data_IF_588088141669
#
_entry.id   IF_588088141669
#
_cell.length_a   1.000
_cell.length_b   1.000
_cell.length_c   1.000
_cell.angle_alpha   90.00
_cell.angle_beta   90.00
_cell.angle_gamma   90.00
#
_symmetry.space_group_name_H-M   'P 1'
#
loop_
_entity.id
_entity.type
_entity.pdbx_description
1 polymer ?
#
# COMPACT_ATOMS: atom_id res chain seq x y z
N UNK A 1 -25.49 26.65 -11.63
CA UNK A 1 -25.63 25.02 -11.89
C UNK A 1 -24.54 24.61 -11.25
N UNK A 2 -24.90 23.39 -10.89
CA UNK A 2 -24.98 22.69 -10.05
C UNK A 2 -23.00 22.47 -9.65
N UNK A 3 -22.83 22.99 -8.39
CA UNK A 3 -21.69 22.74 -7.58
C UNK A 3 -21.45 20.92 -7.22
N UNK A 4 -20.39 20.10 -8.00
CA UNK A 4 -20.76 18.92 -7.54
C UNK A 4 -19.03 19.10 -6.35
N UNK A 5 -19.90 18.23 -5.57
CA UNK A 5 -19.10 18.27 -4.04
C UNK A 5 -18.27 16.63 -4.23
N UNK A 6 -17.09 17.06 -3.12
CA UNK A 6 -15.84 16.48 -2.82
C UNK A 6 -16.07 15.26 -1.91
N UNK A 7 -15.46 14.42 -1.97
CA UNK A 7 -15.33 13.22 -1.74
C UNK A 7 -15.72 13.33 -0.09
N UNK A 8 -15.16 14.14 0.79
CA UNK A 8 -15.98 14.37 2.11
C UNK A 8 -17.20 14.40 2.54
N UNK A 9 -18.33 14.67 1.13
CA UNK A 9 -19.70 15.38 1.82
C UNK A 9 -20.55 13.95 1.43
N UNK A 10 -19.51 12.62 0.90
CA UNK A 10 -20.33 12.00 0.40
C UNK A 10 -20.48 10.61 1.66
N UNK A 11 -18.84 11.15 2.38
CA UNK A 11 -18.95 10.37 4.17
C UNK A 11 -20.01 10.88 4.97
N UNK A 12 -20.50 12.25 4.71
CA UNK A 12 -21.27 12.64 5.76
C UNK A 12 -22.65 12.08 5.45
N UNK A 13 -22.80 11.83 4.20
CA UNK A 13 -24.52 11.74 4.16
C UNK A 13 -25.03 9.98 4.13
N UNK A 14 -23.91 9.50 4.72
CA UNK A 14 -23.99 7.96 5.18
C UNK A 14 -24.43 7.75 6.59
N UNK A 15 -24.43 9.09 7.68
CA UNK A 15 -24.70 8.92 8.88
C UNK A 15 -26.30 9.14 8.64
N UNK A 16 -27.06 8.65 9.57
CA UNK A 16 -28.30 8.63 9.92
C UNK A 16 -28.03 9.65 10.86
N UNK A 17 -28.41 10.76 10.96
CA UNK A 17 -28.79 11.56 12.13
C UNK A 17 -29.36 10.93 13.19
N UNK A 18 -28.99 10.63 14.72
CA UNK A 18 -29.96 9.91 15.97
C UNK A 18 -30.24 11.71 16.10
N UNK A 19 -31.53 11.87 16.19
CA UNK A 19 -32.24 13.10 16.69
C UNK A 19 -32.46 13.02 17.91
N UNK A 20 -31.42 13.19 18.75
CA UNK A 20 -31.78 13.71 20.04
C UNK A 20 -32.55 14.72 20.75
N UNK A 21 -34.00 15.09 20.28
CA UNK A 21 -34.34 15.70 20.54
C UNK A 21 -35.18 16.59 21.87
N UNK A 22 -33.62 17.62 21.92
CA UNK A 22 -34.06 18.32 23.20
C UNK A 22 -35.61 19.07 23.31
N UNK A 23 -36.69 18.71 23.64
CA UNK A 23 -37.75 19.92 23.74
C UNK A 23 -37.95 19.76 24.87
N UNK A 24 -37.85 21.06 25.94
CA UNK A 24 -38.67 21.21 27.14
C UNK A 24 -40.00 21.86 26.79
N UNK A 25 -40.73 21.41 27.52
CA UNK A 25 -42.32 22.22 27.60
C UNK A 25 -42.64 22.25 29.01
N UNK A 26 -43.58 23.50 29.97
CA UNK A 26 -43.62 23.18 31.37
C UNK A 26 -45.21 22.99 31.55
N UNK A 27 -44.90 22.45 32.85
CA UNK A 27 -46.59 22.65 33.55
C UNK A 27 -47.26 22.69 33.09
N UNK A 28 -48.86 21.61 33.18
CA UNK A 28 -50.12 22.00 33.30
C UNK A 28 -51.43 20.66 33.60
N UNK A 29 -51.69 20.73 34.92
CA UNK A 29 -53.08 20.29 34.87
C UNK A 29 -53.85 18.76 34.28
N UNK A 30 -53.81 17.81 34.94
CA UNK A 30 -54.98 17.19 35.98
C UNK A 30 -56.21 16.94 34.54
N UNK A 31 -56.67 15.85 34.45
CA UNK A 31 -57.58 14.60 34.79
C UNK A 31 -57.97 13.47 34.61
N UNK A 32 -58.09 12.35 35.77
CA UNK A 32 -58.63 11.09 35.61
C UNK A 32 -60.21 10.73 35.35
N UNK A 33 -60.98 10.19 35.11
CA UNK A 33 -60.36 8.72 35.01
C UNK A 33 -61.56 7.73 34.45
N UNK A 34 -60.68 6.02 33.97
CA UNK A 34 -61.92 4.79 33.64
C UNK A 34 -61.42 3.94 32.55
N UNK A 35 -61.72 3.03 32.09
CA UNK A 35 -61.57 1.73 33.13
C UNK A 35 -61.65 0.05 32.11
N UNK A 36 -61.81 -0.78 32.63
CA UNK A 36 -61.53 -2.21 31.97
C UNK A 36 -60.65 -2.87 30.75
N UNK A 37 -60.81 -3.85 30.33
CA UNK A 37 -60.38 -5.20 31.58
C UNK A 37 -59.52 -6.23 29.96
N UNK A 38 -59.04 -7.28 30.78
CA UNK A 38 -58.64 -8.36 30.02
C UNK A 38 -57.28 -8.47 29.82
N UNK A 39 -56.46 -9.39 30.21
CA UNK A 39 -55.88 -10.98 30.41
C UNK A 39 -55.66 -11.54 29.25
N UNK A 40 -54.87 -12.69 28.47
CA UNK A 40 -53.59 -13.04 29.74
C UNK A 40 -52.27 -13.84 28.84
N UNK A 41 -51.04 -13.34 29.04
CA UNK A 41 -50.34 -15.03 29.15
C UNK A 41 -49.89 -15.73 27.80
N UNK A 42 -48.74 -15.10 27.02
CA UNK A 42 -47.82 -16.45 26.47
C UNK A 42 -47.65 -17.27 26.37
N UNK A 43 -46.93 -17.70 25.31
CA UNK A 43 -45.75 -18.67 24.80
C UNK A 43 -44.83 -18.91 23.91
N UNK A 44 -43.85 -19.86 24.14
CA UNK A 44 -42.06 -19.83 23.89
C UNK A 44 -42.12 -20.62 22.87
N UNK A 45 -40.52 -20.57 22.78
CA UNK A 45 -39.45 -21.10 21.36
C UNK A 45 -39.23 -22.67 21.71
N UNK A 46 -39.03 -23.29 20.59
CA UNK A 46 -38.91 -24.60 20.68
C UNK A 46 -37.36 -24.87 20.46
N UNK A 47 -36.39 -25.31 21.16
CA UNK A 47 -35.25 -26.41 20.77
C UNK A 47 -36.02 -28.15 21.07
N UNK A 48 -35.57 -28.82 20.12
CA UNK A 48 -35.43 -30.36 20.34
C UNK A 48 -34.20 -30.54 19.88
N UNK A 49 -34.06 -31.93 20.56
CA UNK A 49 -32.92 -33.04 20.61
C UNK A 49 -33.17 -33.98 20.66
N UNK A 50 -32.51 -35.44 20.41
CA UNK A 50 -31.79 -36.42 20.45
C UNK A 50 -33.52 -37.97 20.18
N UNK A 51 -33.15 -38.52 19.37
CA UNK A 51 -32.50 -39.86 19.98
C UNK A 51 -32.21 -41.06 18.79
N UNK A 52 -31.42 -42.04 19.49
CA UNK A 52 -30.83 -43.08 18.53
C UNK A 52 -31.36 -44.22 18.89
N UNK A 53 -31.25 -45.36 18.09
CA UNK A 53 -31.81 -46.73 17.96
C UNK A 53 -30.34 -47.61 17.00
N UNK A 54 -29.86 -48.90 17.96
CA UNK A 54 -28.56 -49.96 17.37
C UNK A 54 -29.27 -51.03 16.88
N UNK A 55 -28.58 -51.98 16.06
CA UNK A 55 -28.49 -53.34 16.01
C UNK A 55 -29.57 -53.95 15.32
N UNK A 56 -29.78 -55.14 14.49
CA UNK A 56 -28.78 -56.18 14.91
C UNK A 56 -28.60 -57.14 13.26
N UNK A 57 -27.34 -58.26 13.19
CA UNK A 57 -26.86 -58.42 12.11
C UNK A 57 -27.55 -59.79 11.07
N UNK A 58 -27.79 -60.30 10.01
CA UNK A 58 -26.68 -61.55 10.11
C UNK A 58 -26.49 -61.58 7.90
N UNK A 59 -25.41 -62.11 7.96
CA UNK A 59 -24.89 -63.43 7.20
C UNK A 59 -24.75 -62.91 5.90
N UNK A 60 -23.98 -63.34 4.66
CA UNK A 60 -22.74 -64.23 4.20
C UNK A 60 -22.00 -64.19 3.18
N UNK A 61 -20.26 -64.63 3.34
CA UNK A 61 -19.90 -65.01 1.95
C UNK A 61 -19.27 -63.84 0.59
N UNK A 62 -17.94 -63.57 0.27
CA UNK A 62 -16.95 -64.62 0.02
C UNK A 62 -15.71 -63.93 0.05
N UNK A 63 -14.72 -64.27 -0.03
CA UNK A 63 -12.87 -64.13 0.84
C UNK A 63 -12.34 -63.65 -0.59
N UNK A 64 -11.29 -63.23 -0.64
CA UNK A 64 -10.14 -63.33 -1.29
C UNK A 64 -9.56 -61.70 -1.73
N UNK A 65 -8.57 -61.18 -1.81
CA UNK A 65 -6.69 -61.54 -1.37
C UNK A 65 -6.01 -61.11 -2.63
N UNK A 66 -5.42 -60.37 -3.09
CA UNK A 66 -4.17 -59.69 -3.62
C UNK A 66 -3.82 -60.35 -4.82
N UNK A 67 -3.75 -59.71 -6.01
CA UNK A 67 -2.21 -60.08 -6.46
C UNK A 67 -2.17 -59.05 -7.40
N UNK A 68 -0.84 -58.59 -7.99
CA UNK A 68 -0.21 -58.05 -8.93
C UNK A 68 -0.20 -58.78 -10.69
N UNK A 69 -0.10 -58.32 -11.68
CA UNK A 69 -0.06 -58.67 -13.10
C UNK A 69 0.47 -57.45 -14.07
N UNK A 70 1.86 -58.02 -14.20
CA UNK A 70 2.66 -57.71 -15.28
C UNK A 70 1.96 -57.58 -16.77
N UNK A 71 2.59 -57.08 -17.71
CA UNK A 71 2.95 -56.75 -18.89
C UNK A 71 1.84 -55.94 -19.94
N UNK A 72 2.32 -55.30 -20.77
CA UNK A 72 3.36 -55.27 -21.74
C UNK A 72 3.42 -53.74 -22.91
N UNK A 73 4.81 -53.50 -23.01
CA UNK A 73 4.94 -52.18 -23.77
C UNK A 73 5.00 -52.46 -25.06
N UNK A 74 4.69 -51.80 -26.24
CA UNK A 74 5.30 -51.62 -27.59
C UNK A 74 5.55 -50.01 -28.06
N UNK A 75 6.37 -50.01 -29.01
CA UNK A 75 7.36 -50.09 -29.05
C UNK A 75 8.07 -48.25 -29.93
N UNK A 76 9.16 -47.90 -29.31
CA UNK A 76 10.25 -46.78 -29.60
C UNK A 76 10.50 -46.81 -31.18
N UNK A 77 9.64 -45.33 -31.72
CA UNK A 77 10.47 -45.11 -32.92
C UNK A 77 11.05 -43.92 -32.51
N UNK A 78 12.60 -43.92 -32.75
CA UNK A 78 13.59 -43.11 -32.94
C UNK A 78 13.81 -42.19 -34.35
N UNK A 79 13.42 -40.71 -34.07
CA UNK A 79 13.90 -39.65 -34.99
C UNK A 79 14.64 -38.51 -34.29
N UNK A 80 15.92 -38.85 -34.16
CA UNK A 80 16.58 -37.85 -33.71
C UNK A 80 16.29 -36.14 -33.99
N UNK A 81 16.41 -35.68 -32.97
CA UNK A 81 16.71 -34.29 -33.02
C UNK A 81 17.50 -33.77 -31.59
N UNK A 82 18.88 -33.17 -31.81
CA UNK A 82 19.64 -33.26 -30.90
C UNK A 82 19.14 -31.67 -29.69
N UNK A 83 19.21 -32.08 -28.39
CA UNK A 83 18.88 -30.80 -27.50
C UNK A 83 20.27 -29.82 -27.52
N UNK A 84 19.84 -28.74 -28.25
CA UNK A 84 20.87 -27.59 -28.13
C UNK A 84 20.81 -26.80 -26.78
N UNK A 85 21.52 -26.85 -26.26
CA UNK A 85 22.19 -26.35 -25.17
C UNK A 85 22.98 -25.25 -25.66
N UNK A 86 22.89 -24.08 -26.33
CA UNK A 86 23.65 -22.92 -27.01
C UNK A 86 24.47 -22.49 -25.44
N UNK A 87 25.91 -23.30 -24.82
CA UNK A 87 26.60 -22.32 -24.63
C UNK A 87 27.68 -21.87 -25.18
N UNK A 88 27.37 -20.28 -25.93
CA UNK A 88 28.11 -19.72 -26.59
C UNK A 88 29.52 -19.66 -26.35
N UNK A 89 30.09 -20.33 -26.76
CA UNK A 89 31.78 -20.71 -26.47
C UNK A 89 32.38 -19.64 -27.63
N UNK A 90 32.88 -18.78 -26.96
CA UNK A 90 33.40 -17.52 -27.10
C UNK A 90 34.98 -17.74 -28.28
N UNK A 91 34.71 -17.49 -28.81
CA UNK A 91 36.19 -17.84 -30.03
C UNK A 91 36.95 -16.81 -29.86
N UNK A 92 38.57 -17.05 -29.33
CA UNK A 92 39.27 -16.02 -29.27
C UNK A 92 39.77 -15.59 -30.62
N UNK A 93 39.51 -14.36 -31.43
CA UNK A 93 39.68 -13.82 -31.86
C UNK A 93 41.01 -12.60 -31.42
N UNK A 94 41.97 -12.98 -31.40
CA UNK A 94 43.16 -11.82 -30.98
C UNK A 94 43.10 -10.49 -31.80
N UNK A 95 42.19 -9.46 -31.24
CA UNK A 95 41.84 -8.14 -32.09
C UNK A 95 42.79 -7.41 -30.65
N UNK A 96 43.91 -7.06 -30.85
CA UNK A 96 45.01 -6.04 -30.19
C UNK A 96 44.48 -4.91 -30.42
N UNK A 97 43.45 -4.29 -29.77
CA UNK A 97 43.47 -2.64 -29.83
C UNK A 97 42.67 -2.52 -28.49
N UNK A 98 43.83 -1.75 -27.46
CA UNK A 98 43.44 -0.67 -26.26
C UNK A 98 42.18 -0.13 -26.29
N UNK A 99 41.87 -0.61 -25.48
CA UNK A 99 41.07 0.38 -24.32
C UNK A 99 40.54 0.06 -22.70
N UNK A 100 41.07 0.90 -21.78
CA UNK A 100 40.65 0.74 -20.21
C UNK A 100 40.10 -0.11 -19.82
N UNK A 101 40.62 -1.00 -19.11
CA UNK A 101 39.47 -1.90 -18.30
C UNK A 101 39.49 -1.28 -16.72
N UNK A 102 38.18 -0.05 -16.95
CA UNK A 102 37.92 0.59 -16.09
C UNK A 102 37.01 -0.18 -14.80
N UNK A 103 37.66 -0.75 -13.69
CA UNK A 103 37.04 -1.59 -12.57
C UNK A 103 36.21 -0.47 -12.31
N UNK A 104 34.77 -0.84 -12.97
CA UNK A 104 33.72 -0.13 -12.03
C UNK A 104 33.53 -0.62 -10.43
N UNK A 105 34.03 0.69 -10.04
CA UNK A 105 34.13 0.49 -8.20
C UNK A 105 32.49 -0.35 -8.02
N UNK A 106 32.41 -1.29 -6.59
CA UNK A 106 31.17 -1.93 -6.34
C UNK A 106 30.43 -0.91 -5.82
N UNK A 107 30.42 0.57 -5.76
CA UNK A 107 29.39 1.43 -5.80
C UNK A 107 28.77 1.73 -7.01
N UNK A 108 29.21 1.66 -8.05
CA UNK A 108 28.42 1.61 -9.16
C UNK A 108 27.24 0.73 -10.09
N UNK A 109 27.25 -0.55 -9.04
CA UNK A 109 26.53 -1.57 -9.51
C UNK A 109 25.13 -1.61 -9.03
N UNK A 110 24.06 -1.43 -10.00
CA UNK A 110 22.92 -2.19 -8.99
C UNK A 110 22.34 -3.20 -8.31
N UNK A 111 22.24 -3.42 -7.27
CA UNK A 111 21.51 -4.27 -6.79
C UNK A 111 20.32 -4.78 -7.29
N UNK A 112 20.33 -6.43 -7.23
CA UNK A 112 19.19 -7.16 -7.59
C UNK A 112 18.62 -7.79 -6.19
N UNK A 113 17.04 -7.39 -6.13
CA UNK A 113 16.34 -7.95 -4.85
C UNK A 113 15.39 -8.97 -5.44
N UNK A 114 15.11 -10.20 -4.82
CA UNK A 114 13.94 -10.75 -5.19
C UNK A 114 12.47 -10.84 -4.43
N UNK A 115 11.42 -9.97 -4.93
CA UNK A 115 10.10 -10.16 -4.62
C UNK A 115 9.26 -11.10 -4.98
N UNK A 116 8.42 -11.24 -4.13
CA UNK A 116 7.00 -12.05 -4.36
C UNK A 116 6.21 -11.69 -5.50
N UNK A 117 5.90 -10.64 -5.58
CA UNK A 117 4.80 -9.83 -6.49
C UNK A 117 5.80 -9.33 -8.12
N UNK A 118 6.47 -8.88 -8.18
CA UNK A 118 7.33 -7.92 -9.01
C UNK A 118 8.73 -9.14 -9.76
N UNK A 119 8.88 -9.99 -9.29
CA UNK A 119 9.98 -10.67 -9.39
C UNK A 119 11.26 -10.47 -9.19
N UNK A 120 12.35 -10.25 -9.97
CA UNK A 120 13.82 -9.21 -9.65
C UNK A 120 13.46 -8.01 -9.89
N UNK A 121 13.63 -7.03 -8.66
CA UNK A 121 13.83 -5.57 -8.87
C UNK A 121 15.20 -5.24 -8.64
N UNK A 122 15.53 -4.20 -9.61
CA UNK A 122 17.01 -3.53 -9.46
C UNK A 122 17.00 -2.21 -8.79
N UNK A 123 17.89 -2.28 -7.88
CA UNK A 123 18.01 -0.23 -7.56
C UNK A 123 19.48 0.16 -7.41
N UNK A 124 19.32 1.06 -7.32
CA UNK A 124 20.87 1.71 -7.59
C UNK A 124 21.50 1.92 -6.21
N UNK A 125 22.47 2.40 -6.19
CA UNK A 125 23.21 2.39 -5.07
C UNK A 125 23.01 3.73 -3.70
N UNK A 126 22.46 4.37 -4.23
CA UNK A 126 21.87 5.33 -3.27
C UNK A 126 20.84 4.95 -2.50
N UNK A 127 19.63 4.26 -3.75
CA UNK A 127 18.54 3.23 -2.93
C UNK A 127 19.06 2.49 -1.65
N UNK A 128 19.85 1.26 -2.33
CA UNK A 128 20.55 0.42 -1.28
C UNK A 128 21.29 1.40 -0.20
N UNK A 129 21.78 1.99 -0.39
CA UNK A 129 22.37 3.08 1.50
C UNK A 129 21.56 3.51 1.95
N UNK A 130 20.07 3.88 1.34
CA UNK A 130 18.92 4.31 1.99
C UNK A 130 18.01 3.10 2.38
N UNK A 131 18.68 1.75 2.28
CA UNK A 131 17.84 0.65 2.34
C UNK A 131 18.64 0.58 3.35
N UNK A 132 20.02 0.49 3.72
CA UNK A 132 20.84 -0.01 4.63
C UNK A 132 21.00 0.76 5.89
N UNK A 133 19.58 1.50 5.90
CA UNK A 133 19.59 2.63 6.87
C UNK A 133 18.60 2.09 8.82
N UNK A 134 18.84 1.94 9.75
CA UNK A 134 17.71 1.83 10.51
C UNK A 134 16.34 2.37 10.68
N UNK A 135 16.09 3.30 9.68
CA UNK A 135 15.12 3.67 9.57
C UNK A 135 14.11 3.62 8.44
N UNK A 136 14.94 2.66 7.12
CA UNK A 136 14.33 2.31 6.56
C UNK A 136 14.34 0.68 6.78
N UNK A 137 14.97 -0.26 7.57
CA UNK A 137 15.03 -1.37 8.15
C UNK A 137 14.04 -1.51 9.40
N UNK A 138 13.40 -0.53 10.01
CA UNK A 138 12.25 -0.72 10.62
C UNK A 138 11.20 -0.72 10.20
N UNK A 139 10.87 -0.50 8.68
CA UNK A 139 9.39 -0.69 7.73
C UNK A 139 9.58 -2.47 7.85
N UNK A 140 10.29 -3.75 7.82
CA UNK A 140 10.38 -5.09 8.48
C UNK A 140 8.98 -5.41 9.59
N UNK A 141 8.95 -4.51 10.07
CA UNK A 141 8.97 -4.81 11.69
C UNK A 141 6.92 -4.12 11.18
N UNK A 142 6.74 -3.27 10.75
CA UNK A 142 5.65 -2.62 10.15
C UNK A 142 5.12 -3.56 9.16
N UNK A 143 3.40 -4.15 9.66
CA UNK A 143 2.89 -5.10 8.84
C UNK A 143 2.17 -3.79 7.69
N UNK A 144 1.86 -4.12 6.56
CA UNK A 144 1.25 -3.61 5.56
C UNK A 144 0.03 -3.34 5.87
N UNK A 145 -1.08 -4.42 6.02
CA UNK A 145 -2.51 -4.15 7.04
C UNK A 145 -2.54 -4.14 8.40
N UNK A 146 -1.91 -3.80 9.18
CA UNK A 146 -1.74 -3.27 10.28
C UNK A 146 -2.64 -4.45 11.51
N UNK A 147 -3.85 -4.44 11.90
CA UNK A 147 -4.23 -5.55 12.46
C UNK A 147 -5.27 -6.60 11.75
N UNK A 148 -5.32 -6.53 10.53
CA UNK A 148 -5.88 -7.41 9.53
C UNK A 148 -5.14 -8.95 9.66
N UNK A 149 -3.65 -8.55 10.30
CA UNK A 149 -2.91 -9.91 10.24
C UNK A 149 -3.66 -10.97 11.19
N UNK A 150 -4.29 -10.23 12.20
CA UNK A 150 -5.06 -10.91 13.22
C UNK A 150 -6.21 -11.46 12.43
N UNK A 151 -6.57 -11.54 11.54
CA UNK A 151 -7.77 -11.81 10.79
C UNK A 151 -7.56 -12.68 9.13
N UNK A 152 -6.48 -12.29 8.72
CA UNK A 152 -6.05 -12.87 7.61
C UNK A 152 -4.98 -13.48 7.83
N UNK A 153 -4.59 -14.70 8.02
CA UNK A 153 -3.42 -15.53 8.75
C UNK A 153 -2.04 -15.09 7.39
N UNK A 154 -2.24 -14.90 6.40
CA UNK A 154 -1.16 -14.99 5.41
C UNK A 154 -0.73 -13.51 5.01
N UNK A 155 -1.44 -12.62 5.79
CA UNK A 155 -1.39 -11.17 5.71
C UNK A 155 -0.09 -10.59 6.49
N UNK A 156 0.79 -11.19 6.75
CA UNK A 156 2.44 -10.89 6.79
C UNK A 156 3.62 -9.81 6.61
N UNK A 157 2.88 -9.79 5.40
CA UNK A 157 3.94 -8.45 4.51
C UNK A 157 3.75 -7.34 5.48
N UNK A 158 4.79 -6.75 5.10
CA UNK A 158 5.38 -5.56 5.92
C UNK A 158 5.49 -4.25 5.04
N UNK A 159 5.56 -3.31 5.23
CA UNK A 159 5.38 -1.56 4.74
C UNK A 159 6.92 -2.26 3.55
N UNK A 160 7.81 -2.84 4.27
CA UNK A 160 9.47 -2.60 3.49
C UNK A 160 8.91 -3.06 2.39
N UNK A 161 8.63 -4.51 1.80
CA UNK A 161 8.44 -5.01 0.71
C UNK A 161 7.46 -4.00 -0.66
N UNK A 162 6.83 -3.60 0.52
CA UNK A 162 6.04 -2.75 -0.43
C UNK A 162 6.58 -1.33 -0.93
N UNK A 163 7.26 -0.47 -0.33
CA UNK A 163 8.15 0.44 -0.15
C UNK A 163 9.24 -0.06 -1.54
N UNK A 164 9.58 -1.19 -1.75
CA UNK A 164 10.43 -1.70 -2.37
C UNK A 164 9.71 -2.08 -4.17
N UNK A 165 8.80 -2.47 -3.87
CA UNK A 165 7.83 -2.86 -5.05
C UNK A 165 7.38 -1.57 -5.70
N UNK A 166 6.83 -0.28 -4.74
CA UNK A 166 6.25 1.19 -5.33
C UNK A 166 7.76 2.05 -6.47
N UNK A 167 9.04 1.69 -5.68
CA UNK A 167 10.17 1.97 -5.82
C UNK A 167 10.79 1.02 -7.47
N UNK A 168 10.02 0.32 -7.72
CA UNK A 168 10.08 -0.50 -8.69
C UNK A 168 9.00 -0.36 -9.79
N UNK A 169 7.98 0.20 -9.43
CA UNK A 169 6.87 0.57 -10.26
C UNK A 169 6.73 1.90 -10.91
N UNK A 170 7.41 2.87 -10.00
CA UNK A 170 7.85 4.13 -10.27
C UNK A 170 9.27 3.95 -11.60
N UNK A 171 10.27 3.05 -11.20
CA UNK A 171 11.14 2.62 -12.33
C UNK A 171 10.38 2.44 -13.90
N UNK A 172 9.71 1.64 -13.97
CA UNK A 172 8.62 0.58 -15.01
C UNK A 172 7.94 1.95 -15.37
N UNK A 173 7.21 2.48 -14.59
CA UNK A 173 6.87 3.64 -15.43
C UNK A 173 7.56 4.47 -16.17
N UNK A 174 7.95 5.31 -15.45
CA UNK A 174 9.01 5.95 -16.17
C UNK A 174 10.06 5.39 -17.25
N UNK A 175 9.93 4.19 -17.45
CA UNK A 175 11.07 3.70 -18.28
C UNK A 175 10.12 3.58 -19.78
N UNK A 176 8.77 3.11 -19.36
CA UNK A 176 8.09 3.09 -20.39
C UNK A 176 7.38 4.51 -21.06
N UNK A 177 7.11 4.98 -20.19
CA UNK A 177 7.10 6.87 -20.79
C UNK A 177 7.99 7.31 -21.88
N UNK A 178 9.51 7.11 -21.36
CA UNK A 178 10.43 7.66 -21.80
C UNK A 178 10.52 6.76 -23.33
N UNK A 179 10.54 5.51 -23.15
CA UNK A 179 10.70 4.75 -24.46
C UNK A 179 9.41 5.32 -25.58
N UNK A 180 8.42 5.57 -25.01
CA UNK A 180 7.23 6.12 -25.62
C UNK A 180 7.20 7.22 -26.19
N UNK A 181 7.80 7.94 -26.00
CA UNK A 181 8.07 9.38 -25.96
C UNK A 181 9.29 9.85 -25.45
N UNK A 182 10.23 9.65 -26.16
CA UNK A 182 11.72 10.63 -25.92
C UNK A 182 11.66 12.06 -25.75
N UNK A 183 10.86 12.73 -26.57
CA UNK A 183 10.57 14.17 -26.38
C UNK A 183 10.46 14.69 -25.15
N UNK A 184 9.49 13.98 -24.33
CA UNK A 184 9.01 14.41 -23.03
C UNK A 184 10.89 14.50 -22.13
N UNK A 185 11.95 14.18 -22.59
CA UNK A 185 13.56 14.64 -21.95
C UNK A 185 13.22 14.08 -20.13
N UNK A 186 12.62 12.94 -20.43
CA UNK A 186 12.71 11.69 -18.93
C UNK A 186 14.17 11.87 -18.65
N UNK A 187 15.06 12.49 -18.01
CA UNK A 187 16.32 11.79 -17.65
C UNK A 187 16.23 10.67 -16.95
N UNK A 188 17.93 10.35 -16.79
CA UNK A 188 18.19 8.92 -15.49
C UNK A 188 18.17 9.79 -13.83
N UNK A 189 18.26 10.73 -13.97
CA UNK A 189 18.59 11.38 -12.70
C UNK A 189 16.96 11.55 -12.38
N UNK A 190 15.71 12.16 -13.38
CA UNK A 190 14.61 12.17 -13.01
C UNK A 190 14.21 10.63 -12.14
N UNK A 191 14.21 9.75 -13.21
CA UNK A 191 14.00 8.28 -12.65
C UNK A 191 14.61 8.08 -11.28
N UNK A 192 15.87 7.92 -10.65
CA UNK A 192 16.36 7.99 -9.14
C UNK A 192 15.69 8.96 -9.02
N UNK A 193 15.29 10.32 -9.27
CA UNK A 193 14.35 10.74 -7.88
C UNK A 193 12.97 10.09 -7.50
N UNK A 194 12.47 9.75 -8.43
CA UNK A 194 10.90 8.64 -8.47
C UNK A 194 11.10 7.85 -7.77
N UNK A 195 12.44 6.94 -8.23
CA UNK A 195 12.55 5.77 -7.61
C UNK A 195 12.46 5.76 -5.86
N UNK A 196 13.78 6.92 -5.72
CA UNK A 196 14.00 7.80 -4.26
C UNK A 196 12.62 7.95 -3.23
N UNK A 197 11.63 8.62 -4.35
CA UNK A 197 10.54 9.12 -3.58
C UNK A 197 9.58 7.68 -3.37
N UNK A 198 9.34 7.26 -4.48
CA UNK A 198 8.55 5.89 -4.34
C UNK A 198 8.87 4.94 -2.87
N UNK A 199 10.45 5.09 -2.76
CA UNK A 199 10.73 3.87 -2.08
C UNK A 199 10.52 4.98 -0.41
N UNK A 200 10.86 6.05 -0.52
CA UNK A 200 10.64 6.84 1.05
C UNK A 200 9.29 6.92 1.31
N UNK A 201 8.21 6.80 0.55
CA UNK A 201 7.02 7.36 0.41
C UNK A 201 5.90 6.79 2.17
N UNK A 202 6.50 6.18 2.64
CA UNK A 202 5.79 5.21 3.46
C UNK A 202 6.98 5.36 4.71
N UNK A 203 7.70 5.74 4.73
CA UNK A 203 9.17 5.74 6.07
C UNK A 203 8.26 6.36 7.45
N UNK A 204 7.21 7.36 6.68
CA UNK A 204 6.60 7.75 8.28
C UNK A 204 5.38 6.96 9.09
N UNK A 205 5.15 5.84 8.53
CA UNK A 205 4.09 5.37 9.38
C UNK A 205 4.24 5.01 10.37
N UNK A 206 3.34 5.20 11.46
CA UNK A 206 3.10 5.12 13.08
C UNK A 206 2.75 3.25 13.12
N UNK A 207 3.34 2.84 14.34
CA UNK A 207 2.88 1.91 14.61
C UNK A 207 1.68 1.17 14.46
N UNK A 208 1.37 -0.07 13.91
CA UNK A 208 0.25 -0.29 13.19
C UNK A 208 -0.35 0.14 11.92
N UNK A 209 0.64 1.48 11.45
CA UNK A 209 0.25 1.77 10.00
C UNK A 209 -1.03 2.73 10.35
N UNK A 210 -2.16 2.54 9.69
CA UNK A 210 -3.21 3.56 9.69
C UNK A 210 -3.93 3.68 11.08
N UNK A 211 -3.90 2.66 12.03
CA UNK A 211 -4.28 2.77 12.96
C UNK A 211 -3.68 4.18 13.99
N UNK A 212 -2.60 4.53 13.59
CA UNK A 212 -1.94 5.55 14.63
C UNK A 212 -2.14 6.75 13.76
N UNK A 213 -1.79 6.71 12.56
CA UNK A 213 -2.24 8.30 11.91
C UNK A 213 -3.39 8.33 11.64
N UNK A 214 -4.46 7.21 12.01
CA UNK A 214 -5.84 7.44 11.65
C UNK A 214 -6.70 7.24 12.84
N UNK A 215 -6.97 6.42 13.59
CA UNK A 215 -8.27 6.14 14.48
C UNK A 215 -7.50 6.76 15.68
N UNK A 216 -6.17 6.42 16.07
CA UNK A 216 -5.67 7.11 17.31
C UNK A 216 -5.35 8.70 17.37
N UNK A 217 -4.75 9.20 16.30
CA UNK A 217 -4.01 10.68 16.20
C UNK A 217 -5.79 11.08 16.35
N UNK A 218 -7.07 11.22 15.66
CA UNK A 218 -7.97 11.43 15.89
C UNK A 218 -8.71 11.46 17.21
N UNK A 219 -8.95 9.83 17.82
CA UNK A 219 -9.11 9.75 18.98
C UNK A 219 -8.56 10.79 20.41
N UNK A 220 -7.28 11.46 19.72
CA UNK A 220 -6.22 12.08 20.82
C UNK A 220 -7.07 13.70 20.39
N UNK A 221 -7.21 13.77 19.47
CA UNK A 221 -7.80 14.90 19.01
C UNK A 221 -9.09 15.33 19.42
N UNK A 222 -10.47 14.58 19.33
CA UNK A 222 -11.46 14.65 19.66
C UNK A 222 -11.69 14.38 21.21
N UNK A 223 -10.73 13.78 22.12
CA UNK A 223 -11.17 13.85 23.53
C UNK A 223 -9.92 15.16 24.45
N UNK A 224 -9.26 15.92 23.50
CA UNK A 224 -8.58 16.89 24.14
C UNK A 224 -7.09 16.73 24.20
N UNK A 225 -6.94 15.53 23.83
CA UNK A 225 -5.28 15.02 24.53
C UNK A 225 -4.17 15.28 23.52
N UNK A 226 -4.27 16.28 22.56
CA UNK A 226 -4.01 16.13 21.43
C UNK A 226 -2.28 17.05 21.88
N UNK A 227 -1.91 17.08 20.74
CA UNK A 227 -0.21 17.17 20.94
C UNK A 227 -0.19 18.66 20.37
N UNK A 228 0.05 19.87 20.55
CA UNK A 228 -0.05 20.99 19.73
C UNK A 228 1.24 20.83 18.23
N UNK A 229 2.17 20.12 18.39
CA UNK A 229 3.07 19.47 17.57
C UNK A 229 2.73 18.70 16.78
N UNK A 230 1.75 17.40 17.24
CA UNK A 230 1.15 16.73 16.10
C UNK A 230 -0.25 16.99 15.63
N UNK A 231 -0.74 18.68 15.43
CA UNK A 231 -1.55 18.92 15.02
C UNK A 231 -1.82 18.82 13.49
N UNK A 232 -2.56 18.12 12.75
CA UNK A 232 -2.84 18.09 10.95
C UNK A 232 -1.14 17.09 10.64
N UNK A 233 -0.39 16.41 11.82
CA UNK A 233 0.75 15.52 10.98
C UNK A 233 -0.14 14.46 10.77
N UNK A 234 1.10 14.07 9.33
CA UNK A 234 0.16 12.99 8.67
C UNK A 234 1.68 12.22 8.34
N UNK A 235 1.24 10.41 7.85
CA UNK A 235 2.26 10.14 7.87
C UNK A 235 3.47 10.33 6.55
N UNK A 236 2.86 10.75 5.41
CA UNK A 236 3.62 12.06 4.66
C UNK A 236 4.20 12.99 4.89
N UNK A 237 4.09 13.92 6.18
CA UNK A 237 5.27 14.63 6.37
C UNK A 237 5.85 13.66 7.88
N UNK A 238 5.44 12.73 8.12
CA UNK A 238 6.52 11.90 9.03
C UNK A 238 8.05 11.47 8.03
N UNK A 239 7.65 11.00 6.53
CA UNK A 239 8.08 9.95 5.87
C UNK A 239 9.36 11.09 4.96
N UNK A 240 8.93 12.43 5.30
CA UNK A 240 9.62 13.93 5.22
C UNK A 240 10.85 13.83 5.92
N UNK A 241 10.34 13.81 7.36
CA UNK A 241 11.15 14.10 8.80
C UNK A 241 12.34 13.03 8.68
N UNK A 242 11.66 11.94 8.47
CA UNK A 242 12.74 10.15 8.47
C UNK A 242 13.71 10.48 7.55
N UNK A 243 13.15 10.76 6.20
CA UNK A 243 14.12 11.03 5.02
C UNK A 243 15.15 12.08 5.08
N UNK A 244 15.14 12.93 5.92
CA UNK A 244 15.77 14.04 6.04
C UNK A 244 16.80 13.46 7.91
N UNK A 245 15.89 13.06 8.44
CA UNK A 245 17.26 12.38 9.74
C UNK A 245 17.91 11.05 9.05
N UNK A 246 17.53 10.20 8.11
CA UNK A 246 18.50 9.30 7.83
C UNK A 246 19.56 9.79 6.98
N UNK A 247 19.20 11.14 6.26
CA UNK A 247 20.37 11.21 5.30
C UNK A 247 21.38 12.33 5.89
N UNK A 248 20.97 13.02 7.07
CA UNK A 248 22.02 13.29 7.58
C UNK A 248 22.69 12.77 9.22
N UNK A 249 21.98 11.62 9.46
CA UNK A 249 22.78 10.49 10.30
C UNK A 249 23.97 9.81 9.99
N UNK A 250 23.43 8.69 8.65
CA UNK A 250 24.15 8.49 7.76
C UNK A 250 25.16 9.02 6.96
N UNK A 251 25.21 10.69 7.21
CA UNK A 251 25.78 11.15 6.62
C UNK A 251 26.03 10.75 4.69
N UNK A 252 24.57 11.02 4.10
CA UNK A 252 24.38 10.41 2.42
C UNK A 252 24.37 11.84 1.77
N UNK A 253 25.46 11.80 1.13
CA UNK A 253 25.57 12.83 -0.17
C UNK A 253 25.42 12.28 -1.34
N UNK A 254 23.70 12.74 -1.57
CA UNK A 254 23.16 12.82 -2.60
C UNK A 254 23.84 13.32 -3.90
N UNK A 255 24.76 14.40 -3.75
CA UNK A 255 25.44 15.02 -4.84
C UNK A 255 26.16 14.16 -5.31
N UNK A 256 26.83 13.04 -4.16
CA UNK A 256 27.92 11.90 -4.65
C UNK A 256 27.44 11.03 -6.12
N UNK A 257 25.57 11.07 -6.52
CA UNK A 257 24.72 10.25 -6.69
C UNK A 257 24.68 11.10 -8.32
N UNK A 258 24.84 12.53 -8.61
CA UNK A 258 24.74 12.91 -9.33
C UNK A 258 23.11 13.95 -8.88
N UNK A 259 22.60 14.14 -7.72
CA UNK A 259 21.49 15.33 -7.71
C UNK A 259 21.86 16.23 -7.09
N UNK A 260 20.92 16.89 -7.07
CA UNK A 260 21.15 18.69 -6.16
C UNK A 260 20.31 18.77 -5.20
N UNK A 261 20.39 20.25 -4.74
CA UNK A 261 19.24 20.41 -4.14
C UNK A 261 17.84 20.67 -3.93
N UNK A 262 17.48 20.67 -5.52
CA UNK A 262 15.96 20.97 -6.53
C UNK A 262 15.66 19.54 -6.48
N UNK A 263 16.79 18.20 -6.64
CA UNK A 263 15.94 16.72 -6.89
C UNK A 263 15.45 16.45 -5.57
N UNK A 264 16.14 17.16 -3.86
CA UNK A 264 15.81 16.72 -2.59
C UNK A 264 14.11 17.64 -2.67
N UNK A 265 13.71 18.60 -3.36
CA UNK A 265 12.74 19.28 -3.53
C UNK A 265 11.77 18.69 -3.99
N UNK A 266 11.87 18.11 -4.78
CA UNK A 266 11.01 17.00 -6.13
C UNK A 266 10.89 15.90 -5.42
N UNK A 267 11.72 15.12 -4.86
CA UNK A 267 11.60 13.63 -3.98
C UNK A 267 10.59 14.14 -2.76
N UNK A 268 10.59 15.54 -2.28
CA UNK A 268 9.78 15.89 -1.13
C UNK A 268 8.53 15.98 -1.75
N UNK A 269 8.41 16.97 -2.82
CA UNK A 269 7.07 17.10 -3.76
C UNK A 269 6.26 15.97 -3.51
N UNK A 270 7.18 14.86 -4.26
CA UNK A 270 6.34 13.74 -4.95
C UNK A 270 5.51 12.71 -3.23
N UNK A 271 6.55 12.89 -2.48
CA UNK A 271 5.96 12.44 -1.48
C UNK A 271 4.59 12.73 -0.52
N UNK A 272 4.79 13.95 -0.25
CA UNK A 272 4.14 15.12 0.29
C UNK A 272 2.22 14.90 -0.99
N UNK A 273 2.34 15.18 -2.22
CA UNK A 273 1.85 15.20 -3.57
C UNK A 273 1.24 16.50 -3.46
N UNK A 274 2.37 17.20 -2.92
CA UNK A 274 1.63 18.73 -3.20
C UNK A 274 3.00 19.38 -2.87
N UNK A 275 2.69 20.61 -3.29
CA UNK A 275 4.41 21.52 -3.28
C UNK A 275 5.30 21.86 -1.85
N UNK A 276 6.55 21.81 -1.71
CA UNK A 276 6.80 22.00 -0.15
C UNK A 276 7.11 23.28 -0.54
N UNK A 277 6.56 24.21 1.07
CA UNK A 277 6.80 25.59 1.62
C UNK A 277 5.57 25.31 2.48
N UNK A 278 5.31 26.67 3.10
CA UNK A 278 4.01 27.39 4.26
C UNK A 278 2.67 26.64 2.95
N UNK A 279 1.70 26.34 3.98
CA UNK A 279 0.27 25.75 3.00
C UNK A 279 -0.16 27.04 1.82
N UNK A 280 0.40 27.55 1.47
CA UNK A 280 0.02 28.67 0.26
C UNK A 280 0.71 28.50 -0.83
N UNK A 281 1.85 27.68 -0.68
CA UNK A 281 2.93 27.58 -2.26
C UNK A 281 1.98 26.76 -3.24
N UNK A 282 1.47 27.05 -4.39
CA UNK A 282 0.70 27.19 -5.33
C UNK A 282 2.13 26.18 -6.23
N UNK A 283 2.92 26.76 -6.49
CA UNK A 283 3.54 25.61 -7.86
C UNK A 283 4.67 24.86 -7.13
N UNK A 284 4.59 23.81 -8.00
CA UNK A 284 5.88 22.84 -7.78
C UNK A 284 7.43 23.69 -8.18
N UNK A 285 8.27 23.34 -7.51
CA UNK A 285 9.38 23.90 -7.47
C UNK A 285 10.54 22.88 -8.24
N UNK A 286 10.50 21.48 -7.85
CA UNK A 286 11.36 20.41 -7.92
C UNK A 286 11.32 20.34 -9.62
N UNK A 287 10.07 20.15 -10.35
CA UNK A 287 10.51 20.06 -11.70
C UNK A 287 9.13 20.49 -12.34
N UNK A 288 9.08 22.06 -12.60
CA UNK A 288 8.31 22.91 -13.09
C UNK A 288 7.73 22.83 -14.33
N UNK A 289 8.85 22.55 -15.38
CA UNK A 289 8.67 21.78 -16.38
C UNK A 289 8.09 20.72 -16.80
N UNK A 290 8.10 19.84 -15.85
CA UNK A 290 7.47 18.15 -16.07
C UNK A 290 6.54 17.71 -15.09
N UNK A 291 5.31 18.19 -15.09
CA UNK A 291 4.44 18.30 -14.47
C UNK A 291 3.45 16.73 -14.30
N UNK A 292 3.63 16.02 -15.04
CA UNK A 292 3.31 14.85 -14.93
C UNK A 292 3.67 13.71 -14.41
N UNK A 293 5.43 14.38 -14.06
CA UNK A 293 6.15 13.62 -13.05
C UNK A 293 5.34 13.37 -11.60
N UNK A 294 4.82 14.42 -11.31
CA UNK A 294 4.05 13.91 -9.72
C UNK A 294 2.67 13.74 -10.03
N UNK A 295 2.61 12.53 -10.86
CA UNK A 295 1.54 11.99 -10.97
C UNK A 295 1.97 10.22 -11.08
N UNK A 296 2.94 10.29 -10.98
CA UNK A 296 3.56 8.57 -10.40
C UNK A 296 3.63 8.23 -9.04
N UNK A 297 3.97 8.99 -7.93
CA UNK A 297 4.15 8.21 -6.77
C UNK A 297 2.74 8.78 -5.82
N UNK A 298 2.40 10.03 -5.92
CA UNK A 298 0.97 10.47 -4.96
C UNK A 298 0.34 11.43 -5.78
N UNK A 299 -0.73 10.49 -6.49
CA UNK A 299 -1.47 11.19 -7.94
C UNK A 299 -2.53 11.88 -7.14
N UNK A 300 -2.49 13.04 -6.31
CA UNK A 300 -3.83 13.47 -5.74
C UNK A 300 -4.94 13.68 -6.62
N UNK A 301 -4.67 14.03 -8.11
CA UNK A 301 -5.83 14.42 -9.34
C UNK A 301 -6.86 13.34 -9.51
N UNK A 302 -6.15 12.14 -9.64
CA UNK A 302 -6.88 10.75 -10.32
C UNK A 302 -7.22 9.74 -8.87
N UNK A 303 -5.95 9.87 -7.79
CA UNK A 303 -5.86 8.72 -7.47
C UNK A 303 -5.54 7.75 -7.52
N UNK A 304 -5.00 7.69 -9.14
CA UNK A 304 -4.15 6.47 -9.77
C UNK A 304 -2.54 6.75 -9.93
N UNK A 305 -2.14 5.71 -8.66
CA UNK A 305 -0.43 6.11 -9.06
C UNK A 305 0.39 4.71 -8.53
N UNK A 306 1.79 4.83 -8.52
CA UNK A 306 2.17 3.43 -8.30
C UNK A 306 2.26 2.84 -6.75
N UNK A 307 2.23 3.82 -5.91
CA UNK A 307 1.84 3.10 -4.43
C UNK A 307 0.62 2.11 -4.60
N UNK A 308 -0.80 2.45 -5.01
CA UNK A 308 -1.88 2.02 -5.45
C UNK A 308 -1.60 0.46 -6.16
N UNK A 309 -0.92 0.63 -7.40
CA UNK A 309 -0.97 -0.60 -7.98
C UNK A 309 0.12 -0.91 -7.13
N UNK A 310 1.09 -1.32 -6.60
CA UNK A 310 1.81 -2.35 -5.63
C UNK A 310 0.96 -2.73 -4.82
N UNK A 311 0.31 -1.90 -3.54
CA UNK A 311 -0.25 -2.63 -2.94
C UNK A 311 -1.87 -3.27 -3.04
N UNK A 312 -2.71 -3.39 -3.93
CA UNK A 312 -3.25 -3.79 -4.70
C UNK A 312 -2.98 -5.43 -5.18
N UNK A 313 -1.90 -5.29 -5.89
CA UNK A 313 -1.58 -7.21 -6.32
C UNK A 313 -1.01 -7.21 -4.92
N UNK A 314 -0.12 -6.28 -4.27
CA UNK A 314 0.57 -7.09 -2.42
C UNK A 314 -0.75 -7.84 -1.95
N UNK A 315 -1.53 -6.88 -1.15
CA UNK A 315 -2.08 -7.06 -0.63
C UNK A 315 -3.04 -8.47 -1.29
N UNK A 316 -3.94 -8.10 -1.89
CA UNK A 316 -4.28 -9.36 -3.05
C UNK A 316 -3.67 -10.67 -2.70
N UNK A 317 -3.07 -10.73 -3.02
CA UNK A 317 -1.58 -12.22 -3.00
C UNK A 317 -1.80 -12.66 -1.31
N UNK A 318 -1.43 -11.57 -0.67
CA UNK A 318 -0.63 -12.25 0.95
C UNK A 318 -2.43 -12.00 1.51
N UNK A 319 -3.46 -11.70 1.44
CA UNK A 319 -4.83 -12.31 1.57
C UNK A 319 -5.61 -12.88 1.40
N UNK A 320 -5.24 -13.52 0.06
CA UNK A 320 -6.47 -14.12 -0.79
C UNK A 320 -7.50 -14.16 -1.50
N UNK A 321 -7.70 -12.57 -1.53
CA UNK A 321 -8.76 -11.48 -2.04
C UNK A 321 -8.50 -11.53 -4.07
N UNK A 322 -9.48 -12.36 -4.40
CA UNK A 322 -9.48 -12.41 -5.66
C UNK A 322 -9.36 -10.98 -6.45
N UNK A 323 -8.93 -10.03 -6.14
CA UNK A 323 -8.86 -8.71 -6.72
C UNK A 323 -7.12 -8.29 -7.94
N UNK A 324 -7.40 -8.01 -8.95
CA UNK A 324 -6.24 -8.01 -9.51
C UNK A 324 -6.73 -6.43 -10.65
N UNK A 325 -5.50 -6.38 -10.83
CA UNK A 325 -5.73 -5.60 -11.98
C UNK A 325 -3.98 -5.36 -12.71
N UNK A 326 -3.91 -5.66 -13.93
CA UNK A 326 -3.14 -6.09 -15.12
C UNK A 326 -2.21 -4.23 -15.14
N UNK A 327 -1.04 -4.40 -14.48
CA UNK A 327 -0.47 -3.75 -13.82
C UNK A 327 0.52 -2.90 -15.06
N UNK A 328 1.46 -4.35 -15.47
CA UNK A 328 2.39 -4.18 -16.88
C UNK A 328 1.11 -3.77 -17.95
N UNK A 329 0.37 -3.90 -18.37
CA UNK A 329 -0.46 -3.17 -19.58
C UNK A 329 -1.15 -2.08 -18.84
N UNK A 330 -1.22 -1.56 -17.45
CA UNK A 330 -1.61 -0.26 -17.92
C UNK A 330 -0.97 0.47 -17.89
N UNK A 331 0.94 0.27 -17.41
CA UNK A 331 2.11 0.94 -17.33
C UNK A 331 2.82 1.41 -18.62
N UNK A 332 2.38 -0.18 -19.55
CA UNK A 332 2.87 -0.14 -21.07
C UNK A 332 2.20 1.02 -22.28
N UNK A 333 0.85 1.31 -21.44
CA UNK A 333 0.18 1.66 -22.24
C UNK A 333 -0.31 3.08 -22.58
N UNK A 334 0.40 3.50 -21.57
CA UNK A 334 0.12 5.05 -20.34
C UNK A 334 0.75 5.99 -21.26
N UNK A 335 0.01 7.33 -21.61
CA UNK A 335 1.34 8.38 -22.68
C UNK A 335 0.88 9.86 -21.65
N UNK A 336 1.69 10.58 -21.85
CA UNK A 336 1.84 12.10 -21.46
C UNK A 336 0.89 12.65 -22.87
N UNK A 337 -0.22 13.68 -22.83
CA UNK A 337 -0.81 14.53 -23.27
C UNK A 337 -1.16 15.93 -22.75
N UNK A 338 -1.45 16.91 -23.26
CA UNK A 338 -1.57 18.11 -22.62
C UNK A 338 -3.53 18.08 -22.79
N UNK A 339 -3.79 17.85 -21.14
CA UNK A 339 -4.92 18.21 -20.95
C UNK A 339 -5.62 19.41 -21.76
N UNK A 340 -6.93 19.00 -22.37
CA UNK A 340 -7.90 19.66 -23.02
C UNK A 340 -8.48 21.05 -22.73
N UNK A 341 -8.41 21.04 -21.19
CA UNK A 341 -8.71 22.34 -20.46
C UNK A 341 -7.86 23.34 -19.89
N UNK A 342 -6.66 22.81 -19.57
CA UNK A 342 -5.56 23.40 -19.01
C UNK A 342 -4.28 23.68 -19.44
N UNK A 343 -4.36 22.66 -20.49
CA UNK A 343 -3.20 22.61 -21.46
C UNK A 343 -1.93 21.82 -20.88
N UNK A 344 -1.47 21.75 -19.38
CA UNK A 344 -0.84 20.88 -18.80
C UNK A 344 -0.72 19.52 -19.07
N UNK A 345 0.77 19.03 -19.28
CA UNK A 345 1.18 17.70 -19.80
C UNK A 345 0.29 16.79 -18.60
N UNK A 346 -0.44 15.74 -18.48
CA UNK A 346 -0.66 14.81 -18.21
C UNK A 346 -0.89 13.63 -18.01
N UNK A 347 -0.98 12.64 -17.58
CA UNK A 347 -0.78 11.17 -17.57
C UNK A 347 -2.15 10.87 -18.24
N UNK A 348 -1.92 10.05 -19.05
CA UNK A 348 -3.49 9.61 -19.98
C UNK A 348 -3.50 8.14 -20.63
N UNK A 349 -4.39 7.44 -20.80
CA UNK A 349 -4.59 6.16 -21.97
C UNK A 349 -4.90 6.21 -22.66
N UNK A 350 -5.11 5.53 -23.94
CA UNK A 350 -5.89 5.43 -25.11
C UNK A 350 -7.39 5.02 -24.24
N UNK A 351 -8.52 5.57 -25.22
CA UNK A 351 -9.73 5.32 -25.17
C UNK A 351 -10.29 3.77 -24.56
N UNK A 352 -9.87 2.97 -25.67
CA UNK A 352 -9.88 1.45 -25.63
C UNK A 352 -9.41 0.95 -24.21
N UNK A 353 -8.60 1.33 -23.13
CA UNK A 353 -7.91 1.14 -21.55
C UNK A 353 -9.16 1.31 -21.09
N UNK A 354 -10.25 2.37 -21.23
CA UNK A 354 -10.79 2.91 -20.08
C UNK A 354 -11.13 1.64 -19.14
N UNK A 355 -11.88 0.44 -19.60
CA UNK A 355 -12.35 -0.70 -18.65
C UNK A 355 -10.89 -1.03 -17.88
N UNK A 356 -10.04 -1.33 -18.54
CA UNK A 356 -8.57 -1.60 -17.66
C UNK A 356 -8.15 -0.45 -16.95
N UNK A 357 -8.37 0.40 -16.42
CA UNK A 357 -8.38 1.73 -15.48
C UNK A 357 -9.12 1.76 -14.67
N UNK A 358 -10.58 1.72 -15.17
CA UNK A 358 -12.08 1.22 -14.68
C UNK A 358 -11.65 -0.02 -13.52
N UNK A 359 -10.86 -1.39 -13.86
CA UNK A 359 -10.58 -2.40 -12.69
C UNK A 359 -9.51 -2.17 -11.86
N UNK A 360 -8.90 -0.54 -12.17
CA UNK A 360 -8.13 -0.71 -10.75
C UNK A 360 -8.88 0.19 -9.31
N UNK A 361 -9.95 1.01 -9.92
CA UNK A 361 -10.99 1.07 -8.90
C UNK A 361 -11.53 0.31 -8.12
N UNK A 362 -12.35 -0.87 -9.31
CA UNK A 362 -12.78 -2.10 -8.94
C UNK A 362 -12.02 -3.16 -7.92
N UNK A 363 -10.89 -3.08 -8.25
CA UNK A 363 -10.21 -3.88 -7.31
C UNK A 363 -10.01 -3.27 -6.29
N UNK A 364 -9.78 -2.03 -6.04
CA UNK A 364 -9.82 -0.53 -4.80
C UNK A 364 -11.27 -1.28 -4.26
N UNK A 365 -11.89 -1.18 -4.56
CA UNK A 365 -13.15 -0.88 -3.26
C UNK A 365 -13.49 -2.80 -3.30
N UNK A 366 -13.13 -3.94 -4.12
CA UNK A 366 -13.14 -5.18 -3.54
C UNK A 366 -12.30 -5.35 -2.32
N UNK A 367 -11.18 -4.99 -2.33
CA UNK A 367 -10.20 -5.09 -1.48
C UNK A 367 -10.36 -4.00 -0.02
N UNK A 368 -11.67 -2.92 -0.47
CA UNK A 368 -11.94 -2.37 0.83
C UNK A 368 -12.88 -3.08 1.33
N UNK A 369 -13.98 -3.78 0.44
CA UNK A 369 -15.38 -4.34 1.58
C UNK A 369 -14.82 -5.40 1.79
N UNK A 370 -13.81 -6.43 0.88
CA UNK A 370 -13.10 -7.56 1.71
C UNK A 370 -12.46 -7.60 2.83
N UNK A 371 -11.55 -6.39 2.67
CA UNK A 371 -10.07 -7.05 3.68
C UNK A 371 -10.12 -5.58 4.55
N UNK A 372 -9.76 -4.62 3.66
CA UNK A 372 -9.22 -3.33 4.91
C UNK A 372 -11.14 -3.01 6.01
N UNK A 373 -12.36 -2.91 5.53
CA UNK A 373 -13.08 -2.78 6.16
C UNK A 373 -13.72 -4.11 6.78
N UNK A 374 -12.91 -4.58 6.85
CA UNK A 374 -14.04 -5.93 7.52
C UNK A 374 -13.87 -5.75 9.05
N UNK A 375 -15.67 -6.24 9.33
CA UNK A 375 -15.85 -5.92 10.95
C UNK A 375 -14.86 -6.20 11.85
N UNK A 376 -14.02 -7.62 11.96
CA UNK A 376 -13.04 -7.83 12.89
C UNK A 376 -12.20 -7.37 12.91
N UNK A 377 -11.59 -7.00 12.01
CA UNK A 377 -10.56 -6.18 11.58
C UNK A 377 -10.74 -4.89 12.24
N UNK A 378 -11.51 -4.52 11.91
CA UNK A 378 -11.76 -3.11 12.88
C UNK A 378 -12.01 -2.89 14.08
N UNK A 379 -12.56 -4.13 14.47
CA UNK A 379 -12.50 -4.12 16.44
C UNK A 379 -11.45 -4.23 16.93
N UNK A 380 -10.49 -5.19 16.45
CA UNK A 380 -9.46 -5.29 16.64
C UNK A 380 -8.56 -4.04 16.49
N UNK A 381 -8.33 -2.93 15.51
CA UNK A 381 -8.63 -1.83 15.06
C UNK A 381 -8.31 -0.97 16.17
N UNK A 382 -10.24 -0.87 16.82
CA UNK A 382 -10.22 0.27 18.18
C UNK A 382 -9.38 -0.47 19.30
N UNK A 383 -10.09 -1.80 19.36
CA UNK A 383 -9.08 -2.87 20.62
C UNK A 383 -7.75 -2.33 21.13
N UNK A 384 -6.83 -2.00 19.64
CA UNK A 384 -5.30 -1.48 19.26
C UNK A 384 -5.51 0.17 19.91
N UNK A 385 -6.43 1.25 19.05
CA UNK A 385 -6.57 1.88 19.27
C UNK A 385 -6.51 2.86 20.63
N UNK A 386 -7.92 1.92 21.88
CA UNK A 386 -7.97 1.85 22.97
C UNK A 386 -6.68 1.62 24.40
N UNK A 387 -6.16 0.85 23.91
CA UNK A 387 -4.78 0.01 24.36
C UNK A 387 -3.54 1.40 24.11
N UNK A 388 -3.61 1.73 22.90
CA UNK A 388 -2.32 3.09 23.06
C UNK A 388 -2.85 4.17 23.79
N UNK A 389 -4.15 4.63 23.78
CA UNK A 389 -4.86 5.81 24.46
C UNK A 389 -4.36 5.73 25.32
N UNK A 390 -4.77 4.59 26.80
CA UNK A 390 -5.07 4.31 27.60
C UNK A 390 -3.39 4.04 28.02
N UNK A 391 -2.41 3.69 27.39
CA UNK A 391 -0.90 3.71 27.53
C UNK A 391 -0.64 5.09 27.71
N UNK A 392 -1.17 6.32 26.69
CA UNK A 392 -0.34 7.71 26.43
C UNK A 392 -1.09 8.62 27.63
N UNK A 393 -2.15 8.26 28.51
CA UNK A 393 -2.99 8.66 29.54
C UNK A 393 -1.79 8.24 30.73
N UNK A 394 -1.71 6.92 30.80
CA UNK A 394 -0.53 6.72 32.16
C UNK A 394 0.48 6.93 32.17
N UNK A 395 0.91 7.71 31.26
CA UNK A 395 2.45 8.71 30.74
C UNK A 395 3.53 7.51 30.38
N UNK A 396 3.14 6.32 29.63
CA UNK A 396 3.92 5.35 28.90
C UNK A 396 4.55 6.15 28.20
N UNK A 397 6.01 5.85 28.30
CA UNK A 397 7.15 6.68 27.27
C UNK A 397 8.10 5.91 27.22
N UNK A 398 8.01 5.91 25.76
CA UNK A 398 9.99 5.08 24.78
C UNK A 398 10.76 6.72 24.35
N UNK A 399 11.39 6.25 25.32
CA UNK A 399 12.95 7.06 25.03
C UNK A 399 12.79 8.30 25.90
N UNK A 400 11.69 8.45 26.37
CA UNK A 400 11.56 10.08 26.52
C UNK A 400 10.09 10.21 26.21
N UNK A 401 9.74 10.19 25.07
CA UNK A 401 8.63 10.76 24.50
C UNK A 401 7.09 9.66 25.39
N UNK A 402 5.92 10.24 25.02
CA UNK A 402 4.83 9.68 25.35
C UNK A 402 4.61 8.89 23.68
N UNK A 403 3.30 8.54 23.48
CA UNK A 403 2.93 7.29 22.08
C UNK A 403 2.77 8.09 21.08
N UNK A 404 1.43 9.63 21.70
CA UNK A 404 1.68 10.32 20.57
C UNK A 404 2.19 11.61 20.42
N UNK A 405 3.66 11.31 20.50
CA UNK A 405 4.72 12.08 20.65
C UNK A 405 5.98 11.20 19.62
N UNK A 406 5.88 9.92 19.47
CA UNK A 406 6.50 8.64 18.73
C UNK A 406 6.92 9.97 17.61
N UNK A 407 6.40 10.01 16.62
CA UNK A 407 6.78 10.49 15.23
C UNK A 407 8.03 11.42 15.15
N UNK A 408 8.00 12.75 16.73
CA UNK A 408 8.86 13.66 16.21
C UNK A 408 10.29 12.88 17.18
N UNK A 409 10.09 11.84 17.86
CA UNK A 409 10.86 11.02 18.47
C UNK A 409 12.10 10.32 17.70
N UNK A 410 11.67 10.01 16.52
CA UNK A 410 12.00 8.64 15.73
C UNK A 410 12.87 9.30 14.59
N UNK A 411 12.57 10.96 14.54
CA UNK A 411 13.62 11.75 14.46
C UNK A 411 14.96 11.88 14.98
N UNK A 412 14.79 11.80 15.84
CA UNK A 412 16.04 12.22 17.15
C UNK A 412 16.83 10.78 17.47
N UNK A 413 16.95 9.94 16.85
CA UNK A 413 17.45 8.99 17.27
C UNK A 413 19.26 8.95 17.22
#
# INVERSE_FOLDING_TARGET
MTSQGTILQWVQHQRKPSTVGTKGTPLGASKNPGGRSGSSTEYEMPTKRVKRCEQTDDTDGEAGSSQESNMLDPPLFDLGIPCVQSIDTYTMVDDQSSSELQSQSPLETRKMIKDSVHGCIYLEPLCMEIIDTVHFQRLRHLKQLGASYFVYMSATHSRFEHSVGVAHLAEVMLTQLRLHQPWLDITDRDILCVKVAGLCHDLGHGPFSHVYDGIFMQQLHERGLDYPAMRGWTHEQGSLDMLNALLVEYRIDVTAYGLEAIDLDFIRELILGHPVGKHSAKLFTGRPTKPFLYEVVNNAKTGLDVDKLDYFMRDAQYTGAKASCDTHLLLSTMRVLPDATTGVLTMCWPDKMAEQVMKVFRTRYDLHQAVYQHKATRAIEYMICDILLEADIADFRIRGARIAQAPLDMVRA
#
